data_IF_185339335891
#
_entry.id   IF_185339335891
#
_cell.length_a   1.000
_cell.length_b   1.000
_cell.length_c   1.000
_cell.angle_alpha   90.00
_cell.angle_beta   90.00
_cell.angle_gamma   90.00
#
_symmetry.space_group_name_H-M   'P 1'
#
loop_
_entity.id
_entity.type
_entity.pdbx_description
1 polymer ?
#
# COMPACT_ATOMS: atom_id res chain seq x y z
N UNK A 1 12.92 -13.02 -6.69
CA UNK A 1 13.80 -12.77 -5.40
C UNK A 1 12.55 -12.36 -4.31
N UNK A 2 12.60 -13.28 -3.32
CA UNK A 2 11.54 -13.30 -2.45
C UNK A 2 11.31 -11.99 -1.61
N UNK A 3 10.96 -10.65 -2.22
CA UNK A 3 11.07 -9.33 -1.69
C UNK A 3 9.83 -9.10 -0.32
N UNK A 4 10.10 -8.39 0.52
CA UNK A 4 8.88 -8.36 1.49
C UNK A 4 7.56 -7.41 1.25
N UNK A 5 6.68 -7.98 0.88
CA UNK A 5 5.33 -7.68 1.24
C UNK A 5 4.75 -6.46 2.10
N UNK A 6 4.65 -4.77 1.61
CA UNK A 6 3.49 -4.31 2.37
C UNK A 6 2.53 -4.08 2.26
N UNK A 7 1.38 -3.93 3.12
CA UNK A 7 -0.01 -3.51 2.60
C UNK A 7 0.48 -1.97 3.22
N UNK A 8 -0.70 -0.99 2.44
CA UNK A 8 -0.42 0.03 3.07
C UNK A 8 -1.81 1.00 2.52
N UNK A 9 -2.25 1.44 3.22
CA UNK A 9 -3.85 2.15 3.24
C UNK A 9 -3.15 4.06 3.00
N UNK A 10 -3.63 4.77 2.11
CA UNK A 10 -3.61 6.35 1.47
C UNK A 10 -4.87 6.77 1.20
N UNK A 11 -4.69 7.87 1.42
CA UNK A 11 -5.59 9.05 0.81
C UNK A 11 -5.20 10.34 -0.52
N UNK A 12 -5.69 10.42 -1.19
CA UNK A 12 -5.54 11.26 -2.31
C UNK A 12 -6.18 12.71 -1.73
N UNK A 13 -5.12 13.57 -1.13
CA UNK A 13 -5.64 15.03 -0.64
C UNK A 13 -5.44 16.11 -1.54
N UNK A 14 -5.64 17.10 -1.16
CA UNK A 14 -5.64 18.39 -2.35
C UNK A 14 -5.41 19.45 -1.55
N UNK A 15 -4.36 20.16 -1.36
CA UNK A 15 -3.98 21.82 -0.94
C UNK A 15 -3.61 22.79 -2.05
N UNK A 16 -3.57 23.89 -1.30
CA UNK A 16 -3.01 25.24 -2.25
C UNK A 16 -1.87 24.97 -2.83
N UNK A 17 -1.28 23.88 -3.02
CA UNK A 17 -0.03 23.66 -3.59
C UNK A 17 -0.93 22.29 -4.74
N UNK A 18 -1.32 21.41 -4.28
CA UNK A 18 -2.22 20.67 -5.24
C UNK A 18 -2.26 19.28 -4.56
N UNK A 19 -2.17 18.17 -5.90
CA UNK A 19 -2.56 16.71 -4.91
C UNK A 19 -1.55 16.46 -4.72
N UNK A 20 -2.04 15.86 -3.17
CA UNK A 20 -0.76 15.27 -2.19
C UNK A 20 -0.88 13.59 -1.46
N UNK A 21 -0.40 12.97 -1.33
CA UNK A 21 -0.77 11.06 -0.98
C UNK A 21 -0.29 11.38 0.63
N UNK A 22 -1.55 11.38 1.35
CA UNK A 22 -1.62 11.08 2.77
C UNK A 22 -1.76 9.59 3.33
N UNK A 23 -0.34 9.23 3.97
CA UNK A 23 -0.22 7.79 4.03
C UNK A 23 -1.11 7.59 5.63
N UNK A 24 -2.16 6.82 5.33
CA UNK A 24 -2.93 6.60 6.77
C UNK A 24 -2.31 5.77 7.83
N UNK A 25 -1.94 4.62 7.03
CA UNK A 25 -1.16 3.04 7.81
C UNK A 25 -0.16 2.49 6.88
N UNK A 26 0.31 1.69 7.32
CA UNK A 26 1.62 0.29 6.65
C UNK A 26 1.61 -0.11 7.39
N UNK A 27 1.99 -2.25 6.73
CA UNK A 27 2.46 -3.11 7.65
C UNK A 27 2.64 -3.99 6.90
N UNK A 28 3.89 -4.87 7.69
CA UNK A 28 4.05 -6.14 6.64
C UNK A 28 2.45 -6.88 6.44
N UNK A 29 2.69 -7.34 4.91
CA UNK A 29 1.62 -7.88 4.91
C UNK A 29 1.57 -9.40 5.30
N UNK A 30 0.70 -10.00 5.51
CA UNK A 30 0.37 -11.18 6.12
C UNK A 30 0.45 -11.96 5.07
N UNK A 31 0.61 -13.78 5.07
CA UNK A 31 0.86 -14.02 4.19
C UNK A 31 -1.10 -14.85 3.34
N UNK A 32 -1.83 -14.53 3.91
CA UNK A 32 -3.10 -14.20 3.46
C UNK A 32 -2.83 -12.84 2.16
N UNK A 33 -2.21 -11.83 2.32
CA UNK A 33 -2.31 -10.98 1.39
C UNK A 33 -1.27 -11.27 0.72
N UNK A 34 0.15 -11.72 1.01
CA UNK A 34 1.09 -11.92 -0.23
C UNK A 34 0.37 -13.09 -1.11
N UNK A 35 -0.21 -14.09 -0.78
CA UNK A 35 -0.80 -14.82 -1.56
C UNK A 35 -2.09 -14.60 -2.41
N UNK A 36 -2.66 -13.05 -1.90
CA UNK A 36 -3.69 -12.58 -2.62
C UNK A 36 -3.07 -11.70 -3.87
N UNK A 37 -1.68 -11.12 -3.61
CA UNK A 37 -0.81 -10.58 -4.32
C UNK A 37 -0.66 -11.30 -6.06
N UNK A 38 0.42 -12.42 -5.25
CA UNK A 38 1.17 -13.38 -6.29
C UNK A 38 -0.43 -13.92 -7.33
N UNK A 39 -1.64 -13.69 -7.06
CA UNK A 39 -2.79 -14.89 -7.75
C UNK A 39 -2.99 -13.89 -8.55
N UNK A 40 -2.83 -12.62 -8.50
CA UNK A 40 -3.71 -11.07 -9.42
C UNK A 40 -2.35 -10.66 -10.01
N UNK A 41 -0.93 -10.92 -9.81
CA UNK A 41 0.36 -10.08 -11.11
C UNK A 41 0.27 -10.99 -12.19
#
# INVERSE_FOLDING_TARGET
>A
MKGILYSVIYEVREDDEGEYYHLVTLWKSTKQEEELYEEYE
#
